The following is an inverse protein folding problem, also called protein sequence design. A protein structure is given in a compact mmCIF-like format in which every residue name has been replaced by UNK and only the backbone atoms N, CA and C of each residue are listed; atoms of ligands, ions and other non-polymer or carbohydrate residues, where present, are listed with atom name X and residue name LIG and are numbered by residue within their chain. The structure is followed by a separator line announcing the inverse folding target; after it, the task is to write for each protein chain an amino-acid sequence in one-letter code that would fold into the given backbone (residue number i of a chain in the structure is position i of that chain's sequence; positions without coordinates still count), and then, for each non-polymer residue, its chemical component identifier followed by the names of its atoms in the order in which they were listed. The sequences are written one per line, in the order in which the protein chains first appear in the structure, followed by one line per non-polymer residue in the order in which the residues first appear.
data_IF_841129474717
#
_entry.id   IF_841129474717
#
_cell.length_a   1.000
_cell.length_b   1.000
_cell.length_c   1.000
_cell.angle_alpha   90.00
_cell.angle_beta   90.00
_cell.angle_gamma   90.00
#
_symmetry.space_group_name_H-M   'P 1'
#
loop_
_entity.id
_entity.type
_entity.pdbx_description
1 polymer ?
#
# COMPACT_ATOMS: atom_id res chain seq x y z
N UNK A 1 -26.65 -31.75 -43.96
CA UNK A 1 -25.42 -31.69 -43.36
C UNK A 1 -26.04 -30.78 -42.05
N UNK A 2 -24.99 -31.06 -41.06
CA UNK A 2 -25.32 -30.24 -39.80
C UNK A 2 -24.50 -28.57 -39.77
N UNK A 3 -24.85 -28.10 -39.34
CA UNK A 3 -25.05 -26.52 -39.35
C UNK A 3 -23.48 -26.16 -38.84
N UNK A 4 -22.54 -25.05 -39.16
CA UNK A 4 -20.81 -25.20 -38.81
C UNK A 4 -21.14 -24.78 -37.08
N UNK A 5 -20.54 -25.48 -36.25
CA UNK A 5 -20.30 -24.98 -35.21
C UNK A 5 -19.32 -23.68 -34.68
N UNK A 6 -20.49 -22.76 -34.51
CA UNK A 6 -19.60 -21.15 -34.32
C UNK A 6 -18.22 -21.11 -33.06
N UNK A 7 -17.64 -21.01 -33.38
CA UNK A 7 -16.52 -20.80 -32.18
C UNK A 7 -16.75 -20.07 -31.49
N UNK A 8 -17.23 -20.07 -30.00
CA UNK A 8 -17.71 -18.83 -28.90
C UNK A 8 -16.31 -17.83 -29.29
N UNK A 9 -16.18 -16.61 -29.95
CA UNK A 9 -14.86 -16.09 -29.67
C UNK A 9 -15.13 -15.75 -27.72
N UNK A 10 -14.12 -16.53 -27.27
CA UNK A 10 -13.68 -16.13 -25.83
C UNK A 10 -13.49 -14.41 -25.53
N UNK A 11 -14.41 -13.85 -24.61
CA UNK A 11 -14.21 -12.36 -24.47
C UNK A 11 -13.49 -12.11 -23.73
N UNK A 12 -12.38 -11.00 -24.30
CA UNK A 12 -11.23 -10.92 -24.13
C UNK A 12 -11.36 -9.63 -22.37
N UNK A 13 -10.79 -10.30 -21.55
CA UNK A 13 -10.85 -9.38 -20.43
C UNK A 13 -10.48 -8.49 -20.13
N UNK A 14 -10.78 -7.10 -19.53
CA UNK A 14 -10.18 -5.71 -19.85
C UNK A 14 -9.37 -6.04 -19.20
N UNK A 15 -8.13 -5.02 -19.43
CA UNK A 15 -6.52 -4.93 -19.00
C UNK A 15 -6.83 -4.94 -17.16
N UNK A 16 -8.05 -4.03 -17.06
CA UNK A 16 -8.03 -3.27 -15.17
C UNK A 16 -8.36 -4.55 -14.64
N UNK A 17 -9.66 -5.60 -15.19
CA UNK A 17 -9.86 -6.59 -14.15
C UNK A 17 -9.01 -8.26 -14.17
N UNK A 18 -8.46 -7.80 -15.73
CA UNK A 18 -6.70 -8.98 -15.28
C UNK A 18 -6.01 -8.50 -14.62
N UNK A 19 -5.71 -7.34 -14.29
CA UNK A 19 -5.01 -6.75 -13.30
C UNK A 19 -5.37 -7.00 -11.79
N UNK A 20 -6.20 -6.63 -11.69
CA UNK A 20 -6.98 -6.53 -10.34
C UNK A 20 -6.77 -8.15 -9.70
N UNK A 21 -7.64 -9.43 -10.47
CA UNK A 21 -7.58 -10.29 -10.06
C UNK A 21 -5.76 -11.10 -9.94
N UNK A 22 -4.93 -10.96 -10.87
CA UNK A 22 -3.67 -11.14 -10.71
C UNK A 22 -3.55 -10.33 -8.88
N UNK A 23 -3.58 -9.23 -8.71
CA UNK A 23 -3.48 -8.77 -7.85
C UNK A 23 -3.89 -9.13 -6.55
N UNK A 24 -4.80 -9.66 -6.65
CA UNK A 24 -5.84 -10.45 -5.28
C UNK A 24 -4.97 -11.65 -5.28
N UNK A 25 -4.75 -12.37 -6.16
CA UNK A 25 -4.32 -13.47 -5.79
C UNK A 25 -2.84 -13.38 -5.40
N UNK A 26 -2.04 -13.01 -5.70
CA UNK A 26 -0.25 -12.29 -5.09
C UNK A 26 -0.91 -12.32 -3.97
N UNK A 27 -1.84 -11.30 -3.18
CA UNK A 27 -2.44 -10.46 -2.35
C UNK A 27 -2.60 -11.57 -0.74
N UNK A 28 -3.46 -12.84 -1.33
CA UNK A 28 -3.84 -14.03 -1.01
C UNK A 28 -2.98 -14.93 -0.03
N UNK A 29 -1.48 -15.08 -1.76
CA UNK A 29 -0.21 -15.76 -0.62
C UNK A 29 0.15 -15.20 0.23
N UNK A 30 0.32 -13.79 -0.10
CA UNK A 30 1.27 -12.74 0.83
C UNK A 30 0.75 -12.99 2.20
N UNK A 31 -0.33 -12.73 2.00
CA UNK A 31 -1.66 -13.26 3.75
C UNK A 31 -1.67 -14.30 4.11
N UNK A 32 -1.02 -15.56 3.06
CA UNK A 32 -1.14 -16.90 3.60
C UNK A 32 -0.24 -17.11 4.43
N UNK A 33 1.38 -16.28 3.89
CA UNK A 33 2.53 -16.42 4.74
C UNK A 33 2.63 -15.93 5.93
N UNK A 34 2.12 -14.69 5.81
CA UNK A 34 2.12 -13.59 7.13
C UNK A 34 1.21 -15.02 7.98
N UNK A 35 0.52 -15.04 7.91
CA UNK A 35 -0.67 -16.03 9.26
C UNK A 35 0.76 -17.23 9.03
N UNK A 36 1.17 -18.25 8.47
CA UNK A 36 1.94 -19.14 9.31
C UNK A 36 3.39 -19.09 9.81
N UNK A 37 3.47 -17.63 9.65
CA UNK A 37 4.58 -17.06 10.09
C UNK A 37 4.19 -16.60 11.45
N UNK A 38 3.22 -15.86 11.78
CA UNK A 38 2.89 -15.42 12.92
C UNK A 38 3.27 -13.69 13.31
N UNK A 39 3.43 -13.49 11.48
CA UNK A 39 3.45 -12.09 11.00
C UNK A 39 2.52 -11.21 10.73
N UNK A 40 2.79 -9.57 10.65
CA UNK A 40 2.19 -8.16 10.33
C UNK A 40 2.52 -7.63 9.31
N UNK A 41 1.72 -7.23 8.48
CA UNK A 41 2.26 -6.06 7.65
C UNK A 41 1.74 -4.92 7.38
N UNK A 42 1.49 -3.90 7.00
CA UNK A 42 1.28 -2.39 6.93
C UNK A 42 1.70 -2.22 5.77
N UNK A 43 0.76 -1.08 5.02
CA UNK A 43 0.83 0.08 3.59
C UNK A 43 1.07 1.21 3.77
N UNK A 44 1.92 1.90 3.14
CA UNK A 44 2.12 3.33 2.85
C UNK A 44 1.93 3.44 1.58
N UNK A 45 0.52 3.98 0.95
CA UNK A 45 0.09 4.26 -0.42
C UNK A 45 0.39 5.49 -1.07
N UNK A 46 1.03 5.85 -2.25
CA UNK A 46 1.13 7.11 -2.48
C UNK A 46 0.27 6.96 -3.92
N UNK A 47 0.67 5.93 -4.67
CA UNK A 47 0.10 5.82 -6.71
C UNK A 47 -1.22 5.41 -6.53
N UNK A 48 -1.03 3.74 -6.08
CA UNK A 48 -1.59 2.85 -5.93
C UNK A 48 -2.26 3.33 -4.90
N UNK A 49 -3.39 3.97 -4.32
CA UNK A 49 -4.11 4.90 -3.90
C UNK A 49 -5.06 3.92 -3.12
N UNK A 50 -4.53 2.89 -2.77
CA UNK A 50 -5.58 1.79 -1.67
C UNK A 50 -5.33 0.40 -2.46
N UNK A 51 -4.96 0.00 -3.68
CA UNK A 51 -5.14 -1.24 -4.02
C UNK A 51 -4.31 -1.96 -3.62
N UNK A 52 -3.43 -1.77 -3.35
CA UNK A 52 -2.40 -2.68 -2.19
C UNK A 52 -3.16 -2.99 -1.06
N UNK A 53 -4.00 -2.47 -0.29
CA UNK A 53 -4.32 -2.49 0.38
C UNK A 53 -6.02 -2.70 0.83
N UNK A 54 -6.50 -2.95 -0.38
CA UNK A 54 -8.04 -3.31 -0.94
C UNK A 54 -7.38 -5.12 -0.88
N UNK A 55 -6.70 -5.33 -1.92
CA UNK A 55 -6.07 -6.23 -2.12
C UNK A 55 -5.57 -7.38 -0.75
N UNK A 56 -5.06 -7.00 -0.32
CA UNK A 56 -4.48 -7.94 1.10
C UNK A 56 -6.01 -7.60 2.04
N UNK A 57 -6.29 -6.87 1.95
CA UNK A 57 -7.67 -6.66 2.75
C UNK A 57 -9.03 -7.85 2.45
N UNK A 58 -8.93 -7.74 1.17
CA UNK A 58 -9.38 -8.92 0.38
C UNK A 58 -9.52 -10.46 0.82
N UNK A 59 -8.43 -10.77 0.78
CA UNK A 59 -8.24 -11.99 2.23
C UNK A 59 -9.17 -12.05 2.82
N UNK A 60 -9.40 -13.62 2.62
CA UNK A 60 -10.49 -13.70 4.44
C UNK A 60 -9.17 -13.75 5.87
N UNK A 61 -7.92 -14.06 5.17
CA UNK A 61 -7.01 -13.80 6.29
C UNK A 61 -6.43 -12.44 6.48
N UNK A 62 -7.04 -11.36 5.89
CA UNK A 62 -6.79 -9.98 6.28
C UNK A 62 -6.71 -9.98 7.63
N UNK A 63 -7.49 -10.28 8.59
CA UNK A 63 -7.49 -9.47 9.62
C UNK A 63 -7.01 -10.01 10.77
N UNK A 64 -6.19 -10.84 10.46
CA UNK A 64 -5.37 -11.77 11.06
C UNK A 64 -3.85 -11.00 11.42
N UNK A 65 -3.29 -10.55 9.45
CA UNK A 65 -2.07 -10.00 9.52
C UNK A 65 -1.90 -8.48 9.02
N UNK A 66 -2.96 -8.20 8.47
CA UNK A 66 -3.09 -6.85 7.86
C UNK A 66 -3.50 -6.25 9.04
N UNK A 67 -2.54 -4.96 9.03
CA UNK A 67 -3.09 -4.46 10.40
C UNK A 67 -3.20 -2.75 10.06
N UNK A 68 -2.81 -2.20 8.92
CA UNK A 68 -3.81 -0.77 8.66
C UNK A 68 -3.13 -0.47 7.08
N UNK A 69 -3.05 0.67 6.89
CA UNK A 69 -2.65 1.29 5.82
C UNK A 69 -3.15 2.99 5.68
N UNK A 70 -2.50 3.62 5.43
CA UNK A 70 -2.85 4.96 4.27
C UNK A 70 -2.43 5.39 3.26
N UNK A 71 -3.01 6.67 2.62
CA UNK A 71 -2.70 6.93 1.56
C UNK A 71 -2.04 8.37 1.64
N UNK A 72 -0.77 7.72 1.62
CA UNK A 72 0.36 9.50 1.57
C UNK A 72 0.40 10.39 0.30
N UNK A 73 0.15 11.45 0.54
CA UNK A 73 0.17 12.40 -0.46
C UNK A 73 1.39 13.16 -0.34
N UNK A 74 2.81 13.78 -1.27
CA UNK A 74 3.34 14.42 -1.02
C UNK A 74 2.90 15.83 -0.54
N UNK A 75 1.93 16.16 -1.26
CA UNK A 75 1.52 17.60 -1.26
C UNK A 75 -0.36 18.19 -0.25
N UNK A 76 -0.34 16.04 0.27
CA UNK A 76 -2.14 15.97 0.49
C UNK A 76 -2.20 16.43 2.16
N UNK A 77 -1.42 16.85 3.29
CA UNK A 77 -1.23 16.34 4.63
C UNK A 77 -0.65 18.53 4.61
N UNK A 78 -2.35 18.89 4.72
CA UNK A 78 -2.23 20.35 5.32
C UNK A 78 -2.45 20.19 6.86
N UNK A 79 -1.28 20.64 7.58
CA UNK A 79 -0.98 20.35 8.62
C UNK A 79 -2.08 20.89 9.58
N UNK A 80 -2.54 22.32 9.62
CA UNK A 80 -3.75 23.18 9.62
C UNK A 80 -4.91 22.64 9.77
N UNK A 81 -5.46 21.66 8.52
CA UNK A 81 -6.36 21.13 8.62
C UNK A 81 -6.48 19.91 9.51
N UNK A 82 -5.27 18.88 9.31
CA UNK A 82 -5.36 17.72 10.21
C UNK A 82 -5.33 18.05 11.51
N UNK A 83 -4.65 19.21 12.08
CA UNK A 83 -4.80 19.89 13.46
C UNK A 83 -6.36 20.21 14.10
N UNK A 84 -7.23 20.97 12.91
CA UNK A 84 -8.69 21.46 12.99
C UNK A 84 -9.48 19.98 13.19
N UNK A 85 -9.23 19.40 11.90
CA UNK A 85 -9.67 17.96 11.53
C UNK A 85 -9.69 16.92 13.10
N UNK A 86 -8.54 16.73 13.51
CA UNK A 86 -8.34 16.10 15.15
C UNK A 86 -9.01 16.64 16.24
N UNK A 87 -9.33 18.39 16.05
CA UNK A 87 -9.51 18.87 17.05
C UNK A 87 -11.34 18.74 17.13
N UNK A 88 -11.82 18.83 15.56
CA UNK A 88 -13.31 19.12 15.28
C UNK A 88 -14.10 17.37 16.05
N UNK A 89 -12.99 16.29 15.28
CA UNK A 89 -13.24 14.88 15.60
C UNK A 89 -13.51 14.63 17.07
N UNK A 90 -12.42 15.06 18.17
CA UNK A 90 -12.94 14.95 19.29
C UNK A 90 -13.61 16.04 20.23
N UNK A 91 -14.47 17.32 19.25
CA UNK A 91 -15.31 18.02 20.28
C UNK A 91 -16.58 16.93 19.68
N UNK A 92 -16.45 16.69 18.77
CA UNK A 92 -17.67 16.02 18.07
C UNK A 92 -17.78 15.00 19.16
N UNK A 93 -16.82 13.60 19.17
CA UNK A 93 -16.89 12.81 20.13
C UNK A 93 -17.47 12.90 21.62
N UNK A 94 -16.93 14.18 21.73
CA UNK A 94 -17.15 14.45 23.15
C UNK A 94 -18.81 14.89 23.52
N UNK A 95 -19.00 15.97 22.63
CA UNK A 95 -20.00 16.21 22.92
C UNK A 95 -21.23 15.88 22.33
N UNK A 96 -21.39 14.72 21.49
CA UNK A 96 -22.29 13.68 20.55
C UNK A 96 -22.58 12.62 20.37
N UNK A 97 -21.66 12.00 20.83
CA UNK A 97 -21.48 10.41 21.22
C UNK A 97 -21.38 10.36 22.65
N UNK A 98 -22.28 8.75 22.74
CA UNK A 98 -22.62 8.90 24.59
C UNK A 98 -20.96 8.38 24.81
N UNK A 99 -21.36 8.54 26.36
CA UNK A 99 -20.39 8.60 27.67
C UNK A 99 -19.65 7.42 27.19
N UNK A 100 -19.51 6.17 26.63
CA UNK A 100 -18.85 5.57 26.60
C UNK A 100 -17.76 4.90 25.23
N UNK A 101 -17.73 6.44 24.80
CA UNK A 101 -16.77 6.98 23.83
C UNK A 101 -15.79 8.02 23.86
N UNK A 102 -16.31 8.74 25.15
CA UNK A 102 -15.52 10.16 25.57
C UNK A 102 -14.34 9.19 26.17
N UNK A 103 -13.98 8.26 26.62
CA UNK A 103 -12.98 7.60 27.10
C UNK A 103 -11.81 7.74 26.06
N UNK A 104 -11.52 8.62 25.38
CA UNK A 104 -10.41 8.80 24.44
C UNK A 104 -9.06 7.95 24.86
N UNK A 105 -8.92 7.90 26.01
CA UNK A 105 -7.78 6.74 26.22
C UNK A 105 -8.10 4.81 26.01
N UNK A 106 -8.96 4.72 25.41
CA UNK A 106 -9.67 3.16 25.61
C UNK A 106 -8.89 2.79 24.33
N UNK A 107 -8.78 1.53 24.08
CA UNK A 107 -7.83 0.74 23.49
C UNK A 107 -8.51 0.91 21.60
N UNK A 108 -9.58 0.77 22.38
CA UNK A 108 -11.01 1.40 20.64
C UNK A 108 -10.91 2.47 19.96
N UNK A 109 -10.48 3.71 20.40
CA UNK A 109 -10.46 4.83 20.09
C UNK A 109 -8.40 5.29 19.12
N UNK A 110 -8.18 3.65 19.10
CA UNK A 110 -6.41 3.98 18.51
C UNK A 110 -6.81 4.02 17.19
N UNK A 111 -8.13 4.43 16.16
CA UNK A 111 -8.30 4.71 14.81
C UNK A 111 -8.24 6.06 14.84
N UNK A 112 -7.85 7.10 15.50
CA UNK A 112 -7.69 8.29 15.35
C UNK A 112 -6.22 8.46 15.54
N UNK A 113 -5.36 7.64 15.73
CA UNK A 113 -3.88 7.42 15.75
C UNK A 113 -3.16 6.86 14.52
N UNK A 114 -4.27 6.96 13.38
CA UNK A 114 -2.77 5.73 12.06
C UNK A 114 -1.70 6.96 11.72
N UNK A 115 -1.34 7.87 12.78
CA UNK A 115 -0.31 8.66 12.54
C UNK A 115 1.28 8.90 11.79
N UNK A 116 0.78 8.33 10.37
CA UNK A 116 1.34 8.20 9.30
C UNK A 116 2.03 9.80 8.75
N UNK A 117 2.49 10.46 9.79
CA UNK A 117 2.71 11.80 9.58
C UNK A 117 4.43 11.96 9.57
N UNK A 118 5.34 12.64 8.53
CA UNK A 118 6.26 13.22 8.72
C UNK A 118 6.75 14.43 10.06
N UNK A 119 7.68 14.01 10.63
CA UNK A 119 7.93 14.88 11.80
C UNK A 119 8.41 15.99 11.16
N UNK A 120 7.88 17.32 12.27
CA UNK A 120 8.18 18.73 11.67
C UNK A 120 9.61 18.76 11.88
N UNK A 121 9.95 19.59 10.46
CA UNK A 121 11.55 19.51 10.49
C UNK A 121 12.37 18.74 9.76
N UNK A 122 11.95 17.83 9.75
CA UNK A 122 12.81 16.81 9.06
C UNK A 122 13.34 17.09 7.28
N UNK A 123 13.89 16.64 6.97
CA UNK A 123 14.20 16.84 5.42
C UNK A 123 13.51 15.46 4.98
N UNK A 124 12.47 15.81 3.91
CA UNK A 124 11.96 14.99 3.24
C UNK A 124 12.55 14.29 2.19
N UNK A 125 12.69 12.82 1.71
CA UNK A 125 13.12 12.15 0.65
C UNK A 125 12.29 12.65 -0.67
N UNK A 126 13.02 12.73 -2.04
CA UNK A 126 12.16 13.70 -2.82
C UNK A 126 11.20 12.70 -3.33
N UNK A 127 9.74 13.00 -3.46
CA UNK A 127 9.13 11.83 -4.36
C UNK A 127 9.48 11.41 -5.99
N UNK A 128 9.03 10.02 -5.88
CA UNK A 128 10.04 9.43 -6.91
C UNK A 128 11.35 8.69 -7.09
N UNK A 129 11.62 8.48 -5.91
CA UNK A 129 12.83 8.07 -5.63
C UNK A 129 12.85 6.65 -4.74
N UNK A 130 13.71 6.01 -4.73
CA UNK A 130 14.23 4.67 -3.69
C UNK A 130 13.93 4.86 -2.78
N UNK A 131 14.68 6.40 -2.19
CA UNK A 131 14.97 6.54 -0.72
C UNK A 131 13.27 6.58 -0.11
N UNK A 132 12.77 7.16 -1.05
CA UNK A 132 11.28 7.57 -0.27
C UNK A 132 10.24 6.53 -0.54
N UNK A 133 10.63 5.68 -1.13
CA UNK A 133 9.70 4.41 -1.01
C UNK A 133 10.22 3.73 -0.26
N UNK A 134 11.53 3.87 -0.10
CA UNK A 134 12.17 3.11 1.71
C UNK A 134 11.40 3.20 3.02
N UNK A 135 11.81 5.06 2.87
CA UNK A 135 10.90 5.92 3.93
C UNK A 135 9.72 5.55 4.05
N UNK A 136 8.58 5.21 3.32
CA UNK A 136 7.00 5.15 3.34
C UNK A 136 7.58 3.50 3.76
N UNK A 137 7.48 2.72 3.14
CA UNK A 137 7.60 1.53 3.80
C UNK A 137 8.23 1.19 5.57
N UNK A 138 9.33 2.06 5.70
CA UNK A 138 9.30 1.39 6.97
C UNK A 138 8.65 2.24 7.86
N UNK A 139 8.13 3.53 7.71
CA UNK A 139 7.02 4.22 8.11
C UNK A 139 5.88 3.46 8.51
N UNK A 140 5.64 3.19 7.06
CA UNK A 140 4.36 1.92 7.30
C UNK A 140 4.59 0.82 8.54
N UNK A 141 5.49 0.56 8.08
CA UNK A 141 6.35 -1.38 9.25
C UNK A 141 6.21 -0.42 10.73
N UNK A 142 7.02 0.83 11.22
CA UNK A 142 7.36 1.47 12.58
C UNK A 142 5.71 2.61 13.15
N UNK A 143 5.09 2.70 12.61
CA UNK A 143 4.25 2.93 13.15
C UNK A 143 3.17 2.36 13.62
N UNK A 144 2.91 1.57 12.84
CA UNK A 144 1.90 0.25 12.96
C UNK A 144 2.19 -0.69 13.20
N UNK A 145 3.84 -0.30 13.94
CA UNK A 145 4.16 -2.03 15.13
C UNK A 145 3.91 -3.39 14.16
N UNK A 146 4.31 -3.18 13.08
CA UNK A 146 4.17 -4.59 12.04
C UNK A 146 5.56 -5.11 11.76
N UNK A 147 5.76 -6.34 11.56
CA UNK A 147 6.66 -6.77 10.82
C UNK A 147 7.43 -6.79 9.75
N UNK A 148 6.35 -6.02 8.49
CA UNK A 148 6.46 -5.85 7.43
C UNK A 148 5.81 -4.45 6.94
N UNK A 149 6.23 -4.22 6.14
CA UNK A 149 6.00 -2.37 5.76
C UNK A 149 6.05 -2.74 4.14
N UNK A 150 4.67 -1.83 3.55
CA UNK A 150 5.33 -1.91 1.57
C UNK A 150 5.23 -0.07 1.64
N UNK A 151 5.87 0.22 0.68
CA UNK A 151 5.75 1.78 0.88
C UNK A 151 6.21 1.97 -1.10
N UNK A 152 5.62 3.01 -1.66
CA UNK A 152 5.28 3.70 -2.94
C UNK A 152 6.02 4.65 -3.44
N UNK A 153 6.68 4.95 -4.47
CA UNK A 153 6.90 6.24 -4.80
C UNK A 153 6.82 6.40 -6.23
N UNK A 154 6.25 6.44 -7.06
CA UNK A 154 5.60 6.36 -8.26
C UNK A 154 5.28 7.89 -8.99
N UNK A 155 4.96 7.36 -10.62
CA UNK A 155 3.92 8.67 -11.31
C UNK A 155 3.11 7.76 -12.17
N UNK A 156 1.85 7.30 -11.70
CA UNK A 156 0.82 7.10 -12.68
C UNK A 156 0.61 7.77 -13.86
N UNK A 157 0.95 8.57 -14.19
CA UNK A 157 0.75 9.92 -15.69
C UNK A 157 -0.79 10.19 -15.08
N UNK A 158 -1.07 10.66 -16.31
CA UNK A 158 -0.57 10.78 -17.70
C UNK A 158 0.75 11.69 -17.58
N UNK A 159 1.22 12.81 -16.66
CA UNK A 159 1.99 13.39 -16.73
C UNK A 159 3.27 13.44 -16.71
N UNK A 160 4.76 13.04 -16.47
CA UNK A 160 6.10 13.49 -15.84
C UNK A 160 5.92 14.15 -14.13
N UNK A 161 6.78 13.69 -13.73
CA UNK A 161 6.77 14.19 -12.20
C UNK A 161 7.42 15.28 -12.62
N UNK A 162 6.90 16.57 -12.17
CA UNK A 162 7.64 18.03 -12.31
C UNK A 162 8.98 18.23 -11.71
N UNK A 163 9.57 17.34 -10.73
CA UNK A 163 10.47 17.99 -9.86
C UNK A 163 11.65 16.56 -10.42
N UNK A 164 11.82 15.88 -10.75
CA UNK A 164 12.48 14.29 -11.50
C UNK A 164 12.38 14.28 -12.34
N UNK A 165 11.48 14.60 -13.34
CA UNK A 165 11.69 14.29 -14.74
C UNK A 165 11.12 12.21 -14.99
N UNK A 166 10.70 12.07 -13.63
CA UNK A 166 10.11 10.11 -13.54
C UNK A 166 9.36 10.68 -14.63
N UNK A 167 8.68 8.98 -15.59
CA UNK A 167 7.83 9.06 -17.05
C UNK A 167 6.50 8.13 -16.31
N UNK A 168 5.52 8.72 -16.90
CA UNK A 168 4.66 7.59 -16.90
C UNK A 168 4.52 6.33 -16.90
N UNK A 169 3.76 5.96 -15.64
CA UNK A 169 3.91 4.37 -15.33
C UNK A 169 5.41 3.95 -14.87
N UNK A 170 6.56 4.95 -14.49
CA UNK A 170 7.38 4.88 -14.00
C UNK A 170 7.39 4.78 -12.39
N UNK A 171 8.44 4.53 -11.60
CA UNK A 171 8.69 4.67 -10.08
C UNK A 171 9.39 3.73 -8.97
N UNK A 172 9.14 3.34 -7.89
CA UNK A 172 9.84 2.59 -7.29
C UNK A 172 8.74 2.12 -5.78
N UNK A 173 9.46 1.17 -6.12
CA UNK A 173 8.28 0.21 -4.79
C UNK A 173 9.07 -0.62 -3.90
N UNK A 174 8.82 0.09 -2.42
CA UNK A 174 9.52 -0.97 -1.29
C UNK A 174 9.20 -1.85 -0.32
N UNK A 175 9.86 -2.43 0.08
CA UNK A 175 9.09 -3.41 1.09
C UNK A 175 10.09 -3.19 2.22
N UNK A 176 10.40 -2.83 3.30
CA UNK A 176 10.65 -3.47 4.78
C UNK A 176 9.95 -4.70 5.68
N UNK A 177 11.27 -5.35 5.32
CA UNK A 177 11.12 -6.99 6.17
C UNK A 177 11.72 -6.33 7.74
N UNK A 178 11.55 -7.43 8.50
CA UNK A 178 12.21 -8.20 9.58
C UNK A 178 13.17 -7.93 9.68
N UNK A 179 14.64 -8.13 8.65
CA UNK A 179 16.24 -7.55 8.68
C UNK A 179 15.90 -6.93 7.47
N UNK A 180 18.09 -6.27 7.32
CA UNK A 180 17.82 -6.25 6.21
C UNK A 180 18.14 -6.88 4.87
N UNK A 181 18.14 -8.19 4.87
CA UNK A 181 18.24 -9.25 4.33
C UNK A 181 16.43 -9.50 3.77
N UNK A 182 15.67 -8.72 4.39
CA UNK A 182 14.28 -9.17 3.87
C UNK A 182 13.76 -7.73 3.44
N UNK A 183 14.63 -6.17 3.07
CA UNK A 183 14.49 -5.12 2.97
C UNK A 183 14.83 -4.77 1.73
N UNK A 184 14.07 -4.53 0.42
CA UNK A 184 14.43 -4.42 -0.80
C UNK A 184 13.65 -2.79 -1.20
N UNK A 185 13.89 -2.28 -2.84
CA UNK A 185 13.21 -1.72 -3.21
C UNK A 185 13.18 -1.98 -4.72
N UNK A 186 12.38 -2.35 -5.53
CA UNK A 186 11.86 -2.59 -7.26
C UNK A 186 11.56 -1.05 -8.16
N UNK A 187 12.46 -0.93 -8.86
CA UNK A 187 12.17 0.39 -9.97
C UNK A 187 11.42 -0.23 -11.06
N UNK A 188 10.22 0.46 -10.86
CA UNK A 188 9.32 -0.03 -12.14
C UNK A 188 9.40 0.97 -13.11
N UNK A 189 9.50 0.46 -14.53
CA UNK A 189 9.86 0.98 -15.70
C UNK A 189 8.65 1.26 -16.12
N UNK A 190 8.68 2.30 -17.27
CA UNK A 190 7.66 3.11 -17.89
C UNK A 190 6.77 2.69 -18.73
N UNK A 191 5.24 3.13 -18.36
CA UNK A 191 4.53 2.65 -19.36
C UNK A 191 3.35 3.83 -20.12
N UNK A 192 3.46 4.41 -21.40
CA UNK A 192 2.05 4.69 -21.38
C UNK A 192 0.38 4.17 -21.89
N UNK A 193 0.58 3.06 -20.50
CA UNK A 193 -0.57 2.66 -20.14
C UNK A 193 -1.67 3.47 -19.39
N UNK A 194 -2.89 3.33 -19.21
CA UNK A 194 -3.55 4.32 -19.01
C UNK A 194 -3.34 4.56 -17.24
N UNK A 195 -3.54 5.66 -16.17
CA UNK A 195 -3.35 6.14 -14.85
C UNK A 195 -3.37 4.86 -14.09
N UNK A 196 -4.98 4.41 -13.93
CA UNK A 196 -5.82 3.20 -13.64
C UNK A 196 -4.58 1.52 -13.70
N UNK A 197 -4.09 1.81 -15.03
CA UNK A 197 -3.36 0.15 -15.32
C UNK A 197 -1.92 0.92 -14.53
N UNK A 198 -1.36 1.30 -14.76
CA UNK A 198 -0.53 1.74 -13.64
C UNK A 198 -0.22 2.00 -12.10
N UNK A 199 -1.30 2.09 -12.17
CA UNK A 199 -1.19 1.85 -10.82
C UNK A 199 -1.53 0.61 -10.32
N UNK A 200 -2.27 -0.16 -10.69
CA UNK A 200 -1.88 -1.91 -10.81
C UNK A 200 -0.73 -2.12 -10.77
N UNK A 201 -0.26 -2.13 -11.78
CA UNK A 201 1.13 -2.25 -12.29
C UNK A 201 2.26 -2.28 -11.25
N UNK A 202 1.88 -1.02 -10.46
CA UNK A 202 3.06 -0.71 -8.88
C UNK A 202 1.97 -1.66 -7.85
N UNK A 203 0.82 -1.36 -7.44
CA UNK A 203 0.46 -2.33 -6.48
C UNK A 203 1.07 -3.81 -6.61
N UNK A 204 1.22 -4.55 -7.92
CA UNK A 204 1.56 -5.58 -8.36
C UNK A 204 2.56 -6.10 -7.79
N UNK A 205 3.89 -5.02 -7.73
CA UNK A 205 5.23 -5.06 -8.41
C UNK A 205 5.40 -4.66 -6.75
N UNK A 206 4.04 -3.98 -6.32
CA UNK A 206 4.83 -4.53 -4.25
C UNK A 206 4.29 -5.55 -3.89
N UNK A 207 3.26 -6.29 -4.35
CA UNK A 207 3.11 -7.47 -3.59
C UNK A 207 4.11 -8.43 -4.08
N UNK A 208 4.40 -8.68 -5.36
CA UNK A 208 5.27 -9.67 -6.19
C UNK A 208 6.85 -9.08 -4.92
N UNK A 209 7.15 -7.94 -5.16
CA UNK A 209 8.47 -7.85 -4.21
C UNK A 209 8.55 -8.42 -2.51
N UNK A 210 7.30 -8.47 -2.21
CA UNK A 210 7.21 -9.20 -0.45
C UNK A 210 7.56 -10.51 -0.80
N UNK A 211 6.56 -10.97 -1.69
CA UNK A 211 6.48 -12.19 -1.76
C UNK A 211 7.81 -12.77 -2.29
N UNK A 212 8.88 -12.74 -2.86
CA UNK A 212 9.73 -12.83 -3.07
C UNK A 212 10.92 -12.48 -1.98
N UNK A 213 10.82 -11.82 -1.84
CA UNK A 213 11.52 -11.58 0.02
C UNK A 213 11.23 -12.70 1.16
N UNK A 214 9.77 -13.04 0.97
CA UNK A 214 9.65 -13.78 2.20
C UNK A 214 9.77 -15.37 2.04
N UNK A 215 10.35 -15.40 0.33
CA UNK A 215 10.79 -16.98 -0.14
C UNK A 215 12.60 -16.72 -0.14
N UNK A 216 13.11 -15.76 -0.02
CA UNK A 216 14.40 -15.49 0.30
C UNK A 216 14.73 -16.11 1.70
N UNK A 217 13.73 -15.34 2.73
CA UNK A 217 14.01 -15.70 4.10
C UNK A 217 13.79 -16.82 4.27
N UNK A 218 13.16 -17.55 3.54
CA UNK A 218 12.59 -19.49 3.95
C UNK A 218 13.70 -20.41 3.16
N UNK A 219 14.99 -19.57 3.17
CA UNK A 219 15.77 -20.46 1.85
C UNK A 219 17.11 -20.31 2.47
N UNK A 220 17.41 -19.04 3.49
CA UNK A 220 18.14 -19.25 4.79
C UNK A 220 18.36 -19.46 6.11
N UNK A 221 17.46 -20.75 6.59
CA UNK A 221 16.96 -21.00 7.33
C UNK A 221 17.31 -22.65 7.72
N UNK A 222 17.79 -22.30 6.13
CA UNK A 222 18.55 -24.30 6.02
C UNK A 222 20.19 -24.19 6.62
#
# INVERSE_FOLDING_TARGET
MAPPEEKKKKAEVPARTAGWSKLESGAAVVMSDLVKRGQTVAVAETTSGGLISAALWSSPLGPQAFKGSGIRLAYGINRSADKEGVARAREHIATKMAPEFADVQSPRLRAVGMGLVYEDGVEHSESGSAAHALELAHAAKLNLGTDWGIGESSVPGPDPHRRTGLLPGMGFVAVAGPSPETTGVLKVGPSDDKRSVNMLRFAQAGVDLMHWLMEGESKGKV
#
